data_IF_417088736599
#
_entry.id   IF_417088736599
#
_cell.length_a   1.000
_cell.length_b   1.000
_cell.length_c   1.000
_cell.angle_alpha   90.00
_cell.angle_beta   90.00
_cell.angle_gamma   90.00
#
_symmetry.space_group_name_H-M   'P 1'
#
loop_
_entity.id
_entity.type
_entity.pdbx_description
1 polymer ?
#
# COMPACT_ATOMS: atom_id res chain seq x y z
N UNK A 1 -35.20 -45.77 -35.81
CA UNK A 1 -35.60 -44.19 -37.04
C UNK A 1 -35.36 -42.98 -36.14
N UNK A 2 -33.56 -42.77 -36.57
CA UNK A 2 -34.00 -41.61 -35.59
C UNK A 2 -32.74 -40.30 -36.93
N UNK A 3 -33.58 -39.15 -36.82
CA UNK A 3 -32.94 -38.03 -37.61
C UNK A 3 -31.84 -37.64 -37.22
N UNK A 4 -30.43 -37.38 -38.12
CA UNK A 4 -29.19 -36.99 -37.81
C UNK A 4 -29.47 -35.50 -38.55
N UNK A 5 -28.92 -34.74 -38.03
CA UNK A 5 -28.34 -33.30 -38.93
C UNK A 5 -26.77 -33.58 -39.47
N UNK A 6 -26.64 -33.41 -40.57
CA UNK A 6 -25.20 -33.89 -41.37
C UNK A 6 -24.70 -32.88 -42.30
N UNK A 7 -23.99 -32.04 -42.12
CA UNK A 7 -23.30 -31.05 -42.95
C UNK A 7 -22.14 -31.82 -44.17
N UNK A 8 -22.82 -31.69 -45.25
CA UNK A 8 -21.95 -31.78 -46.01
C UNK A 8 -20.74 -30.97 -46.82
N UNK A 9 -19.86 -31.44 -47.47
CA UNK A 9 -18.72 -31.05 -48.08
C UNK A 9 -18.57 -29.63 -48.42
N UNK A 10 -19.90 -29.57 -49.27
CA UNK A 10 -20.26 -28.49 -49.81
C UNK A 10 -21.04 -27.37 -49.10
N UNK A 11 -21.07 -27.28 -47.37
CA UNK A 11 -21.79 -26.45 -46.93
C UNK A 11 -23.31 -26.43 -47.07
N UNK A 12 -23.67 -27.94 -47.52
CA UNK A 12 -25.27 -27.91 -47.34
C UNK A 12 -25.94 -28.40 -46.08
N UNK A 13 -26.94 -28.92 -45.38
CA UNK A 13 -27.04 -29.21 -44.31
C UNK A 13 -28.34 -30.15 -44.62
N UNK A 14 -28.49 -31.46 -44.38
CA UNK A 14 -29.47 -31.96 -44.78
C UNK A 14 -29.58 -32.74 -43.35
N UNK A 15 -31.16 -33.04 -42.89
CA UNK A 15 -31.65 -34.28 -41.87
C UNK A 15 -31.90 -35.12 -42.64
N UNK A 16 -31.20 -36.31 -42.16
CA UNK A 16 -31.03 -37.75 -42.77
C UNK A 16 -31.64 -38.60 -41.82
N UNK A 17 -33.10 -39.38 -41.87
CA UNK A 17 -33.65 -40.45 -41.41
C UNK A 17 -32.72 -41.55 -41.40
N UNK A 18 -32.20 -42.28 -40.49
CA UNK A 18 -31.18 -43.10 -40.21
C UNK A 18 -31.94 -44.22 -39.03
N UNK A 19 -31.20 -45.21 -39.10
CA UNK A 19 -31.34 -46.37 -38.22
C UNK A 19 -30.66 -46.39 -36.53
N UNK A 20 -31.28 -46.80 -35.78
CA UNK A 20 -30.68 -45.94 -34.57
C UNK A 20 -29.25 -46.12 -34.28
N UNK A 21 -28.74 -47.45 -34.69
CA UNK A 21 -27.78 -47.88 -33.94
C UNK A 21 -26.55 -47.22 -34.94
N UNK A 22 -26.66 -46.83 -36.15
CA UNK A 22 -26.13 -45.34 -36.77
C UNK A 22 -26.30 -44.61 -36.57
N UNK A 23 -27.14 -43.87 -35.51
CA UNK A 23 -27.32 -42.39 -34.97
C UNK A 23 -26.33 -42.25 -33.87
N UNK A 24 -25.96 -43.46 -33.01
CA UNK A 24 -25.32 -43.57 -32.20
C UNK A 24 -24.05 -43.91 -32.31
N UNK A 25 -23.21 -44.54 -33.59
CA UNK A 25 -22.02 -44.11 -34.09
C UNK A 25 -21.92 -42.92 -34.32
N UNK A 26 -22.60 -42.80 -35.55
CA UNK A 26 -22.51 -40.71 -35.53
C UNK A 26 -22.42 -39.65 -34.08
N UNK A 27 -23.05 -40.14 -33.18
CA UNK A 27 -22.95 -39.03 -31.47
C UNK A 27 -21.49 -39.46 -31.26
N UNK A 28 -21.28 -40.86 -31.18
CA UNK A 28 -19.92 -40.79 -30.65
C UNK A 28 -18.79 -40.15 -31.74
N UNK A 29 -18.78 -40.31 -33.11
CA UNK A 29 -17.74 -39.86 -33.81
C UNK A 29 -17.70 -38.02 -33.48
N UNK A 30 -18.81 -37.47 -33.36
CA UNK A 30 -19.06 -36.39 -33.16
C UNK A 30 -18.26 -35.52 -31.76
N UNK A 31 -18.89 -36.57 -30.94
CA UNK A 31 -18.05 -36.48 -29.49
C UNK A 31 -16.33 -36.53 -29.50
N UNK A 32 -15.83 -37.34 -30.38
CA UNK A 32 -14.42 -37.59 -30.68
C UNK A 32 -13.61 -36.10 -31.09
N UNK A 33 -14.38 -35.84 -32.47
CA UNK A 33 -14.47 -34.32 -33.16
C UNK A 33 -13.95 -33.74 -32.48
N UNK A 34 -15.06 -33.19 -31.49
CA UNK A 34 -14.92 -32.07 -30.36
C UNK A 34 -14.22 -32.23 -29.46
N UNK A 35 -13.80 -33.54 -29.22
CA UNK A 35 -12.66 -33.66 -28.17
C UNK A 35 -11.74 -33.40 -28.31
N UNK A 36 -11.25 -33.66 -30.40
CA UNK A 36 -9.76 -33.61 -30.54
C UNK A 36 -9.87 -31.93 -30.46
N UNK A 37 -10.81 -31.62 -31.31
CA UNK A 37 -10.58 -30.13 -31.98
C UNK A 37 -9.79 -29.09 -30.47
N UNK A 38 -11.08 -29.52 -29.68
CA UNK A 38 -10.40 -28.84 -28.41
C UNK A 38 -9.17 -28.74 -27.64
N UNK A 39 -8.68 -29.92 -27.78
CA UNK A 39 -7.14 -30.90 -27.81
C UNK A 39 -6.20 -29.69 -28.76
N UNK A 40 -6.07 -29.71 -29.67
CA UNK A 40 -5.73 -29.25 -31.13
C UNK A 40 -5.50 -27.83 -30.48
N UNK A 41 -6.89 -26.65 -30.52
CA UNK A 41 -6.84 -25.38 -30.35
C UNK A 41 -6.39 -24.96 -28.79
N UNK A 42 -6.30 -25.93 -28.06
CA UNK A 42 -5.50 -25.93 -26.83
C UNK A 42 -3.62 -25.60 -26.99
N UNK A 43 -3.47 -26.72 -27.99
CA UNK A 43 -2.17 -26.69 -28.64
C UNK A 43 -1.55 -25.80 -29.07
N UNK A 44 -1.92 -25.37 -30.06
CA UNK A 44 -2.21 -24.71 -31.34
C UNK A 44 -2.10 -23.22 -30.46
N UNK A 45 -1.03 -22.36 -30.24
CA UNK A 45 -0.96 -21.19 -29.99
C UNK A 45 -0.29 -20.13 -31.44
N UNK A 46 -0.56 -19.21 -31.94
CA UNK A 46 0.24 -18.69 -33.09
C UNK A 46 1.07 -17.77 -32.79
N UNK A 47 1.69 -17.32 -33.30
CA UNK A 47 2.76 -16.30 -33.21
C UNK A 47 2.05 -14.81 -32.80
N UNK A 48 1.29 -14.92 -34.14
CA UNK A 48 0.14 -13.44 -34.09
C UNK A 48 -0.84 -13.71 -32.69
N UNK A 49 -1.24 -14.56 -32.13
CA UNK A 49 -2.06 -14.59 -31.07
C UNK A 49 -1.35 -14.06 -29.73
N UNK A 50 0.18 -14.86 -29.95
CA UNK A 50 1.12 -14.04 -29.12
C UNK A 50 1.27 -12.60 -29.06
N UNK A 51 1.12 -12.30 -30.21
CA UNK A 51 1.59 -10.95 -29.80
C UNK A 51 0.40 -9.94 -29.77
N UNK A 52 -0.77 -10.43 -29.81
CA UNK A 52 -1.69 -9.58 -29.62
C UNK A 52 -2.29 -9.60 -28.58
N UNK A 53 -1.70 -10.64 -27.72
CA UNK A 53 -2.06 -10.98 -25.85
C UNK A 53 -0.89 -10.24 -25.54
N UNK A 54 0.25 -9.14 -26.16
CA UNK A 54 0.99 -8.50 -25.71
C UNK A 54 2.11 -8.91 -24.94
N UNK A 55 2.58 -10.20 -25.68
CA UNK A 55 4.34 -10.70 -25.80
C UNK A 55 4.85 -10.28 -26.76
N UNK A 56 5.98 -9.57 -26.24
CA UNK A 56 7.07 -8.67 -27.05
C UNK A 56 7.69 -10.02 -26.84
N UNK A 57 8.59 -10.40 -28.11
CA UNK A 57 10.08 -11.06 -28.04
C UNK A 57 11.02 -10.48 -28.79
N UNK A 58 12.16 -10.45 -27.58
CA UNK A 58 13.24 -9.65 -27.78
C UNK A 58 13.75 -10.19 -29.14
N UNK A 59 14.23 -9.23 -30.17
CA UNK A 59 15.35 -9.32 -31.00
C UNK A 59 16.46 -10.69 -31.12
N UNK A 60 16.65 -11.26 -31.53
CA UNK A 60 17.22 -12.05 -31.63
C UNK A 60 18.64 -11.62 -31.87
N UNK A 61 18.85 -10.62 -32.10
CA UNK A 61 20.34 -9.72 -32.53
C UNK A 61 20.47 -9.06 -31.08
N UNK A 62 19.85 -8.73 -30.10
CA UNK A 62 20.41 -7.92 -29.19
C UNK A 62 20.85 -9.03 -28.21
N UNK A 63 21.93 -8.31 -27.28
CA UNK A 63 22.71 -9.38 -26.37
C UNK A 63 21.53 -8.96 -25.07
N UNK A 64 21.34 -10.39 -24.64
CA UNK A 64 20.48 -11.09 -23.44
C UNK A 64 21.04 -9.73 -22.09
N UNK A 65 22.08 -9.63 -22.09
CA UNK A 65 22.99 -8.87 -21.10
C UNK A 65 22.57 -7.48 -21.04
N UNK A 66 22.17 -6.67 -21.94
CA UNK A 66 22.17 -5.60 -22.20
C UNK A 66 20.09 -5.55 -21.68
N UNK A 67 19.80 -6.46 -22.50
CA UNK A 67 18.22 -6.76 -21.93
C UNK A 67 17.73 -7.18 -20.72
N UNK A 68 19.04 -7.50 -19.74
CA UNK A 68 18.23 -7.44 -18.67
C UNK A 68 19.42 -6.51 -17.53
N UNK A 69 19.67 -5.90 -18.16
CA UNK A 69 20.14 -4.55 -17.30
C UNK A 69 19.27 -3.35 -18.03
N UNK A 70 18.94 -2.88 -18.73
CA UNK A 70 17.64 -2.31 -19.06
C UNK A 70 16.51 -2.79 -18.46
N UNK A 71 16.04 -4.01 -18.18
CA UNK A 71 14.77 -4.45 -17.41
C UNK A 71 15.25 -4.01 -15.62
N UNK A 72 16.21 -4.42 -15.24
CA UNK A 72 16.75 -4.20 -14.01
C UNK A 72 16.48 -2.52 -13.48
N UNK A 73 17.52 -1.46 -14.52
CA UNK A 73 17.26 -0.22 -14.82
C UNK A 73 15.47 0.37 -14.84
N UNK A 74 14.74 -0.47 -15.52
CA UNK A 74 13.08 0.42 -15.66
C UNK A 74 12.39 -0.57 -14.16
N UNK A 75 13.26 -1.35 -13.31
CA UNK A 75 12.72 -1.78 -12.26
C UNK A 75 12.68 -1.01 -11.23
N UNK A 76 14.44 -0.39 -10.78
CA UNK A 76 14.91 0.37 -10.06
C UNK A 76 13.89 1.68 -9.93
N UNK A 77 13.82 2.26 -11.40
CA UNK A 77 13.42 3.52 -11.72
C UNK A 77 12.09 3.77 -11.50
N UNK A 78 11.01 2.61 -11.90
CA UNK A 78 9.74 2.25 -10.81
C UNK A 78 9.62 2.26 -9.69
N UNK A 79 10.74 1.82 -9.11
CA UNK A 79 10.69 1.53 -7.28
C UNK A 79 10.79 2.78 -6.96
N UNK A 80 11.44 3.43 -7.56
CA UNK A 80 12.50 4.65 -7.03
C UNK A 80 11.23 5.89 -7.07
N UNK A 81 10.10 5.88 -8.63
CA UNK A 81 8.87 6.27 -8.79
C UNK A 81 8.23 5.95 -7.62
N UNK A 82 7.71 4.45 -7.22
CA UNK A 82 6.91 4.39 -5.95
C UNK A 82 7.00 4.94 -5.22
N UNK A 83 8.09 4.74 -4.57
CA UNK A 83 8.75 5.41 -3.14
C UNK A 83 8.66 7.24 -3.07
N UNK A 84 8.89 7.68 -3.87
CA UNK A 84 8.71 8.88 -4.17
C UNK A 84 7.19 9.24 -3.71
N UNK A 85 7.20 8.59 -4.66
CA UNK A 85 5.15 8.82 -4.56
C UNK A 85 4.06 8.58 -3.28
N UNK A 86 4.81 7.78 -2.81
CA UNK A 86 4.52 7.21 -1.68
C UNK A 86 4.73 8.41 -0.21
N UNK A 87 5.97 8.83 0.07
CA UNK A 87 6.62 9.92 0.14
C UNK A 87 5.50 10.85 0.22
N UNK A 88 5.38 11.61 -0.94
CA UNK A 88 4.30 12.66 -1.05
C UNK A 88 3.38 12.42 -0.59
N UNK A 89 2.42 11.79 -1.09
CA UNK A 89 1.24 10.73 -0.17
C UNK A 89 1.54 11.13 1.30
N UNK A 90 2.30 10.34 1.64
CA UNK A 90 2.56 10.70 3.83
C UNK A 90 2.93 12.07 3.60
N UNK A 91 3.26 12.83 2.79
CA UNK A 91 3.53 14.38 3.23
C UNK A 91 1.71 14.70 3.03
N UNK A 92 1.43 14.74 1.89
CA UNK A 92 0.25 15.51 1.88
C UNK A 92 -0.70 15.31 2.97
N UNK A 93 -1.62 13.98 3.24
CA UNK A 93 -1.53 13.22 4.37
C UNK A 93 -1.65 14.20 5.58
N UNK A 94 -0.48 14.40 6.14
CA UNK A 94 0.16 15.03 7.15
C UNK A 94 -0.53 16.62 7.25
N UNK A 95 -0.15 17.12 5.80
CA UNK A 95 -0.55 18.23 5.80
C UNK A 95 -2.44 18.61 5.77
N UNK A 96 -2.77 17.76 5.38
CA UNK A 96 -4.46 17.49 5.74
C UNK A 96 -4.85 17.09 7.20
N UNK A 97 -4.51 16.78 7.76
CA UNK A 97 -4.62 16.22 9.12
C UNK A 97 -4.36 17.52 9.67
N UNK A 98 -3.59 18.70 9.53
CA UNK A 98 -3.38 19.74 10.34
C UNK A 98 -3.41 21.44 9.89
N UNK A 99 -3.99 20.96 8.71
CA UNK A 99 -4.54 22.51 7.71
C UNK A 99 -5.65 22.27 7.38
N UNK A 100 -6.65 23.17 6.89
CA UNK A 100 -7.48 23.48 5.71
C UNK A 100 -7.43 22.85 4.84
N UNK A 101 -8.34 21.89 3.81
CA UNK A 101 -7.86 21.23 2.69
C UNK A 101 -7.32 22.34 1.67
N UNK A 102 -7.41 23.44 1.56
CA UNK A 102 -7.23 24.78 0.46
C UNK A 102 -5.72 24.96 0.83
N UNK A 103 -5.65 25.16 1.95
CA UNK A 103 -4.01 25.38 2.60
C UNK A 103 -2.84 24.59 2.48
N UNK A 104 -3.84 23.13 2.49
CA UNK A 104 -2.27 22.15 2.45
C UNK A 104 -2.48 21.80 1.00
N UNK A 105 -3.65 21.53 0.31
CA UNK A 105 -3.20 21.76 -1.10
C UNK A 105 -2.36 22.72 -1.68
N UNK A 106 -2.41 24.22 -1.51
CA UNK A 106 -1.63 25.42 -2.03
C UNK A 106 0.22 25.10 -1.95
N UNK A 107 -0.03 25.04 -0.29
CA UNK A 107 1.66 24.02 0.09
C UNK A 107 1.83 23.55 -0.36
N UNK A 108 1.13 22.18 -0.24
CA UNK A 108 1.68 20.82 -1.02
C UNK A 108 2.60 21.20 -2.36
N UNK A 109 1.77 21.47 -3.19
CA UNK A 109 2.35 22.31 -4.47
C UNK A 109 3.36 23.22 -4.42
N UNK A 110 3.27 24.36 -3.80
CA UNK A 110 4.87 25.41 -3.71
C UNK A 110 5.85 24.24 -2.87
N UNK A 111 5.39 23.50 -2.19
CA UNK A 111 6.94 23.30 -1.07
C UNK A 111 7.49 21.55 -1.30
N UNK A 112 6.49 20.51 -2.10
CA UNK A 112 7.03 19.69 -2.37
C UNK A 112 6.67 19.66 -3.77
N UNK A 113 5.95 19.75 -4.64
CA UNK A 113 6.02 19.85 -6.15
C UNK A 113 6.87 21.06 -7.02
N UNK A 114 7.16 22.17 -6.25
CA UNK A 114 8.28 23.30 -6.25
C UNK A 114 7.51 24.48 -7.30
N UNK A 115 5.90 24.09 -7.47
CA UNK A 115 5.47 24.90 -8.37
C UNK A 115 5.53 26.58 -8.22
N UNK A 116 5.45 26.88 -9.37
CA UNK A 116 5.18 28.40 -9.23
C UNK A 116 3.88 28.96 -8.54
N UNK A 117 3.78 29.84 -8.21
CA UNK A 117 2.37 30.31 -7.39
C UNK A 117 1.38 30.66 -8.05
N UNK A 118 1.73 31.72 -9.81
CA UNK A 118 1.12 31.40 -10.55
C UNK A 118 0.65 30.24 -11.02
N UNK A 119 1.21 29.46 -11.25
CA UNK A 119 0.32 27.80 -12.03
C UNK A 119 -0.31 27.19 -10.73
N UNK A 120 0.25 27.06 -9.83
CA UNK A 120 -1.17 26.88 -8.97
C UNK A 120 -2.49 27.47 -8.65
N UNK A 121 -2.30 28.81 -8.69
CA UNK A 121 -3.73 29.89 -8.97
C UNK A 121 -4.35 28.98 -10.13
N UNK A 122 -3.73 28.75 -11.01
CA UNK A 122 -4.60 28.11 -12.44
C UNK A 122 -5.33 26.68 -11.91
N UNK A 123 -4.30 25.82 -11.60
CA UNK A 123 -4.92 24.49 -11.02
C UNK A 123 -5.70 24.90 -10.28
N UNK A 124 -6.14 25.74 -8.97
CA UNK A 124 -6.67 25.43 -8.33
C UNK A 124 -8.12 26.52 -8.25
N UNK A 125 -7.76 27.43 -9.38
CA UNK A 125 -9.09 28.04 -10.06
C UNK A 125 -9.15 29.35 -8.81
N UNK A 126 -7.95 29.76 -8.21
CA UNK A 126 -7.75 31.60 -7.50
C UNK A 126 -6.68 32.11 -8.35
N UNK A 127 -7.15 33.47 -7.64
CA UNK A 127 -5.78 34.45 -7.83
C UNK A 127 -4.48 34.27 -7.33
N UNK A 128 -3.53 34.85 -7.91
CA UNK A 128 -2.24 34.20 -7.40
C UNK A 128 -1.97 35.10 -5.65
N UNK A 129 -2.71 35.97 -5.65
CA UNK A 129 -2.73 36.63 -4.35
C UNK A 129 -3.61 35.86 -3.37
N UNK A 130 -4.06 35.59 -3.99
CA UNK A 130 -4.86 34.01 -3.01
C UNK A 130 -4.41 33.05 -2.46
N UNK A 131 -3.45 32.26 -3.36
CA UNK A 131 -2.72 31.52 -3.20
C UNK A 131 -1.01 31.87 -2.29
N UNK A 132 -0.93 33.05 -2.17
CA UNK A 132 0.25 33.39 -1.39
C UNK A 132 -0.27 33.54 -0.18
N UNK A 133 -1.37 33.97 0.43
CA UNK A 133 -2.39 34.25 1.44
C UNK A 133 -2.42 32.66 2.03
N UNK A 134 -2.87 31.63 1.23
CA UNK A 134 -3.24 30.09 2.15
C UNK A 134 -1.83 30.07 2.85
N UNK A 135 -0.89 29.79 1.39
CA UNK A 135 0.58 29.64 1.80
C UNK A 135 1.23 30.15 2.91
N UNK A 136 1.11 31.63 3.32
CA UNK A 136 1.67 32.40 4.18
C UNK A 136 0.60 31.76 5.36
N UNK A 137 -0.73 31.51 6.07
CA UNK A 137 -1.41 30.78 6.73
C UNK A 137 -1.47 29.54 7.36
N UNK A 138 -0.61 28.93 6.04
CA UNK A 138 -0.66 27.37 5.98
C UNK A 138 1.24 27.75 7.11
N UNK A 139 2.06 28.13 6.84
CA UNK A 139 3.16 28.21 7.13
C UNK A 139 3.25 28.66 8.74
N UNK A 140 2.31 30.31 9.03
CA UNK A 140 1.87 30.17 10.64
C UNK A 140 1.08 29.45 11.25
N UNK A 141 0.56 28.49 10.76
CA UNK A 141 -0.59 27.52 11.49
C UNK A 141 0.48 25.99 11.60
N UNK A 142 1.57 26.30 11.26
CA UNK A 142 2.05 24.73 11.00
C UNK A 142 3.38 25.22 12.47
N UNK A 143 4.28 26.83 12.52
CA UNK A 143 4.86 26.98 13.14
C UNK A 143 4.08 27.03 14.69
N UNK A 144 2.97 27.66 14.80
CA UNK A 144 2.26 27.54 15.85
C UNK A 144 1.77 26.39 16.75
N UNK A 145 1.68 25.36 15.69
CA UNK A 145 1.77 23.87 16.15
C UNK A 145 2.65 23.47 16.57
N UNK A 146 4.04 23.71 16.04
CA UNK A 146 5.29 23.49 16.33
C UNK A 146 5.35 24.16 17.93
N UNK A 147 5.36 25.31 17.72
CA UNK A 147 5.91 25.63 19.54
C UNK A 147 4.96 25.45 20.43
N UNK A 148 3.49 24.89 20.79
CA UNK A 148 2.76 23.93 21.32
C UNK A 148 3.36 22.76 21.68
N UNK A 149 3.65 22.15 20.52
CA UNK A 149 4.02 20.59 20.91
C UNK A 149 6.05 20.81 21.28
N UNK A 150 6.44 21.69 21.15
CA UNK A 150 7.41 22.06 22.32
C UNK A 150 7.33 22.54 23.63
N UNK A 151 6.33 23.17 23.56
CA UNK A 151 6.05 23.97 25.15
C UNK A 151 5.36 22.25 25.84
N UNK A 152 4.51 21.58 25.02
CA UNK A 152 3.62 20.45 25.87
C UNK A 152 4.66 19.76 26.07
N UNK A 153 6.11 19.18 25.09
CA UNK A 153 7.38 18.52 25.95
C UNK A 153 7.65 18.52 26.95
N UNK A 154 8.07 19.92 27.32
CA UNK A 154 8.98 21.01 28.26
C UNK A 154 7.94 20.20 29.56
N UNK A 155 6.77 20.74 29.34
CA UNK A 155 5.83 20.35 30.47
C UNK A 155 5.57 18.99 30.85
N UNK A 156 5.28 18.15 29.86
CA UNK A 156 5.51 16.67 30.02
C UNK A 156 6.89 16.30 31.39
N UNK A 157 8.11 16.66 30.66
CA UNK A 157 9.20 16.42 31.17
C UNK A 157 9.00 17.07 32.84
N UNK A 158 8.75 18.33 32.81
CA UNK A 158 8.57 18.84 34.13
C UNK A 158 7.62 18.00 34.92
N UNK A 159 6.72 17.29 34.31
CA UNK A 159 5.75 16.27 35.31
C UNK A 159 6.32 15.18 35.99
N UNK A 160 7.08 14.62 34.68
CA UNK A 160 7.75 13.53 34.86
C UNK A 160 8.90 13.59 36.49
N UNK A 161 9.46 14.71 35.88
CA UNK A 161 10.28 15.33 36.93
C UNK A 161 10.00 15.36 38.37
N UNK A 162 8.63 15.84 38.47
CA UNK A 162 7.88 16.32 39.97
C UNK A 162 7.50 14.74 40.04
N UNK A 163 6.94 14.13 39.54
CA UNK A 163 6.17 12.78 39.80
C UNK A 163 7.66 12.02 40.31
N UNK A 164 8.71 11.50 39.49
CA UNK A 164 9.73 11.05 40.62
C UNK A 164 10.57 11.75 41.48
N UNK A 165 10.44 12.61 41.49
CA UNK A 165 10.99 13.27 42.94
C UNK A 165 9.78 12.77 43.97
N UNK A 166 8.57 13.06 43.78
CA UNK A 166 7.08 12.21 44.93
C UNK A 166 7.84 10.84 45.19
N UNK A 167 7.52 9.91 44.04
CA UNK A 167 8.36 8.49 43.75
C UNK A 167 9.66 8.21 45.11
N UNK A 168 10.46 9.11 44.57
CA UNK A 168 11.56 8.91 45.49
C UNK A 168 11.42 9.12 46.87
N UNK A 169 10.34 10.77 47.36
CA UNK A 169 10.44 10.27 48.91
C UNK A 169 9.61 9.77 49.24
N UNK A 170 8.45 9.31 48.30
CA UNK A 170 7.88 7.78 49.52
C UNK A 170 8.82 6.71 49.63
N UNK A 171 9.56 6.51 48.78
CA UNK A 171 10.44 5.15 48.60
C UNK A 171 11.63 5.65 50.35
N UNK A 172 11.83 6.67 50.33
CA UNK A 172 12.80 6.92 51.79
C UNK A 172 12.18 7.06 52.73
N UNK A 173 10.65 7.61 52.51
CA UNK A 173 9.49 6.99 53.75
C UNK A 173 9.76 5.70 54.38
N UNK A 174 9.16 4.88 53.40
CA UNK A 174 8.77 3.56 53.56
C UNK A 174 9.87 2.41 53.66
N UNK A 175 11.23 3.01 53.17
CA UNK A 175 12.32 2.81 53.94
C UNK A 175 12.62 3.11 55.22
N UNK A 176 12.77 4.13 55.79
CA UNK A 176 12.94 4.73 57.29
C UNK A 176 11.43 3.72 58.00
N UNK A 177 10.60 3.83 57.70
CA UNK A 177 9.60 3.34 58.41
C UNK A 177 10.00 1.36 58.56
N UNK A 178 10.40 0.92 57.30
CA UNK A 178 10.89 -0.33 58.05
C UNK A 178 12.37 -0.57 58.38
N UNK A 179 13.10 0.32 58.10
CA UNK A 179 14.13 0.31 59.47
C UNK A 179 13.43 0.45 61.02
N UNK A 180 12.81 1.55 61.12
CA UNK A 180 12.64 1.77 62.32
C UNK A 180 11.64 0.07 63.02
N UNK A 181 10.32 -0.44 62.06
CA UNK A 181 9.93 -1.87 62.31
C UNK A 181 11.03 -2.96 62.76
N UNK A 182 12.19 -3.04 62.09
CA UNK A 182 13.21 -3.96 61.90
C UNK A 182 13.91 -3.69 63.40
N UNK A 183 14.19 -2.23 63.49
CA UNK A 183 14.67 -2.18 64.96
C UNK A 183 13.90 -2.44 65.96
N UNK A 184 12.92 -2.19 66.34
CA UNK A 184 11.73 -2.45 67.23
C UNK A 184 11.76 -4.27 67.67
N UNK A 185 11.91 -4.53 66.32
CA UNK A 185 12.16 -6.35 66.78
C UNK A 185 12.85 -6.76 66.76
N UNK A 186 14.63 -6.21 66.50
CA UNK A 186 15.65 -6.44 67.20
C UNK A 186 15.54 -6.44 68.58
N UNK A 187 14.74 -4.87 69.41
CA UNK A 187 14.88 -4.33 70.47
C UNK A 187 14.05 -5.38 71.56
N UNK A 188 12.78 -5.62 70.40
CA UNK A 188 12.01 -7.09 71.05
C UNK A 188 12.60 -8.15 71.17
N UNK A 189 13.30 -8.46 70.64
CA UNK A 189 14.25 -9.63 70.29
C UNK A 189 15.38 -10.08 71.67
N UNK A 190 15.84 -8.89 71.58
CA UNK A 190 17.22 -8.75 73.02
C UNK A 190 15.97 -8.41 74.15
N UNK A 191 15.27 -7.94 74.35
CA UNK A 191 13.90 -7.39 75.72
C UNK A 191 13.68 -8.52 76.56
N UNK A 192 12.99 -9.28 75.66
CA UNK A 192 12.44 -10.43 76.08
C UNK A 192 12.98 -11.83 75.48
N UNK A 193 14.27 -11.30 75.62
CA UNK A 193 15.21 -12.63 75.15
C UNK A 193 14.87 -14.34 74.63
N UNK A 194 14.55 -14.34 73.13
CA UNK A 194 14.86 -15.48 72.64
C UNK A 194 16.46 -15.69 72.63
N UNK A 195 16.67 -16.75 73.62
CA UNK A 195 17.95 -17.86 73.24
C UNK A 195 18.65 -18.10 72.42
#
# INVERSE_FOLDING_TARGET
MKTITYEFADGHIENIEVEDDVAEVFAEIEKYEKKVNRKETRRQVSLSKMLEDGFDFPDPEEDIEVIWEKQEEAERDAENERLEQERLDRQQRRLEAKLTPRQAQAYFMFKYLNMKKVRIADEMGVTEGAVRKLILKAEDNLEKLHQQAMEARKERKRLRRKEARKLKKEQQKLLKRTQEETLELRLLKVLFGEN
#
